data_IF_798737940752
#
_entry.id   IF_798737940752
#
_cell.length_a   1.000
_cell.length_b   1.000
_cell.length_c   1.000
_cell.angle_alpha   90.00
_cell.angle_beta   90.00
_cell.angle_gamma   90.00
#
_symmetry.space_group_name_H-M   'P 1'
#
loop_
_entity.id
_entity.type
_entity.pdbx_description
1 polymer ?
#
# COMPACT_ATOMS: atom_id res chain seq x y z
N UNK A 1 -11.71 14.92 -8.20
CA UNK A 1 -10.44 15.58 -6.80
C UNK A 1 -9.80 13.95 -7.25
N UNK A 2 -8.24 14.19 -7.79
CA UNK A 2 -6.84 12.97 -7.71
C UNK A 2 -6.99 12.13 -6.39
N UNK A 3 -6.86 11.10 -6.52
CA UNK A 3 -6.19 10.96 -4.71
C UNK A 3 -4.71 11.07 -4.80
N UNK A 4 -4.79 11.52 -3.44
CA UNK A 4 -3.00 11.80 -3.27
C UNK A 4 -2.20 10.66 -3.33
N UNK A 5 -2.23 10.14 -4.69
CA UNK A 5 -1.03 9.11 -4.47
C UNK A 5 0.45 9.00 -3.68
N UNK A 6 1.41 10.20 -3.53
CA UNK A 6 2.10 10.10 -2.99
C UNK A 6 1.72 9.53 -1.19
N UNK A 7 0.51 10.15 -0.88
CA UNK A 7 0.83 9.89 0.33
C UNK A 7 0.42 7.95 1.08
N UNK A 8 0.38 7.69 0.32
CA UNK A 8 0.12 6.02 0.05
C UNK A 8 1.15 5.41 -0.05
N UNK A 9 2.51 5.96 -0.99
CA UNK A 9 3.82 5.67 -0.88
C UNK A 9 4.63 5.94 -0.03
N UNK A 10 4.12 7.52 1.31
CA UNK A 10 5.41 7.37 1.95
C UNK A 10 4.40 7.57 3.51
N UNK A 11 3.51 7.53 3.43
CA UNK A 11 2.84 8.11 5.08
C UNK A 11 1.61 7.07 5.35
N UNK A 12 0.96 6.50 4.37
CA UNK A 12 -0.76 5.53 4.20
C UNK A 12 -0.20 4.15 4.19
N UNK A 13 -0.31 3.51 5.39
CA UNK A 13 0.20 1.70 5.53
C UNK A 13 -1.63 1.52 5.30
N UNK A 14 -2.07 0.66 4.45
CA UNK A 14 -3.03 0.10 4.13
C UNK A 14 -3.25 -1.59 5.01
N UNK A 15 -4.46 -1.87 5.84
CA UNK A 15 -4.21 -2.32 6.25
C UNK A 15 -5.82 -3.43 5.93
N UNK A 16 -5.46 -4.73 4.72
CA UNK A 16 -5.98 -4.97 4.46
C UNK A 16 -6.57 -6.36 3.73
N UNK A 17 -7.02 -7.68 3.80
CA UNK A 17 -6.94 -8.62 2.80
C UNK A 17 -7.30 -8.57 1.66
N UNK A 18 -6.06 -9.22 0.88
CA UNK A 18 -6.36 -9.48 -0.41
C UNK A 18 -5.58 -10.33 -1.57
N UNK A 19 -5.88 -12.08 -0.61
CA UNK A 19 -5.23 -12.93 -0.81
C UNK A 19 -3.83 -13.10 -0.79
N UNK A 20 -2.65 -12.15 -0.38
CA UNK A 20 -1.33 -12.38 -0.49
C UNK A 20 -0.70 -13.00 0.77
N UNK A 21 0.11 -13.05 1.12
CA UNK A 21 0.54 -13.82 2.09
C UNK A 21 1.24 -12.54 3.56
N UNK A 22 0.67 -11.23 3.26
CA UNK A 22 0.25 -10.48 3.98
C UNK A 22 -0.49 -9.70 4.18
N UNK A 23 -1.30 -8.90 4.95
CA UNK A 23 -2.41 -7.97 5.30
C UNK A 23 -1.77 -6.42 5.10
N UNK A 24 -0.23 -5.91 5.04
CA UNK A 24 0.38 -4.98 5.07
C UNK A 24 0.77 -4.34 3.89
N UNK A 25 0.17 -3.05 3.26
CA UNK A 25 0.53 -2.43 2.14
C UNK A 25 1.48 -1.43 2.32
N UNK A 26 2.53 -0.85 2.30
CA UNK A 26 2.71 0.77 1.85
C UNK A 26 4.10 0.62 0.80
N UNK A 27 3.66 1.12 -0.58
CA UNK A 27 2.62 1.06 -1.12
C UNK A 27 2.21 -0.67 -1.49
N UNK A 28 3.24 -1.67 -2.08
CA UNK A 28 3.48 -2.88 -1.95
C UNK A 28 2.65 -3.67 -1.12
N UNK A 29 2.94 -4.92 -1.28
CA UNK A 29 2.44 -6.43 0.01
C UNK A 29 4.14 -6.06 0.56
N UNK A 30 4.18 -5.85 2.22
CA UNK A 30 4.92 -5.76 3.06
C UNK A 30 5.15 -6.84 3.41
N UNK A 31 6.50 -7.60 3.49
CA UNK A 31 6.81 -8.75 3.53
C UNK A 31 6.82 -9.02 5.69
N UNK A 32 5.89 -9.83 6.61
CA UNK A 32 6.42 -9.83 7.93
C UNK A 32 8.02 -9.37 8.12
N UNK A 33 8.84 -10.40 7.24
CA UNK A 33 10.25 -10.44 7.58
C UNK A 33 11.01 -9.24 7.85
N UNK A 34 10.54 -8.65 6.85
CA UNK A 34 11.49 -7.28 6.31
C UNK A 34 11.03 -5.99 7.00
N UNK A 35 9.64 -6.21 7.46
CA UNK A 35 8.82 -5.10 8.39
C UNK A 35 9.84 -4.01 9.89
N UNK A 36 10.26 -5.69 9.84
CA UNK A 36 11.21 -4.76 11.20
C UNK A 36 9.96 -4.76 12.45
N UNK A 37 9.03 -5.07 12.42
CA UNK A 37 7.33 -5.52 13.36
C UNK A 37 7.64 -6.37 14.65
N UNK A 38 7.13 -5.92 15.57
CA UNK A 38 7.21 -6.78 16.50
C UNK A 38 6.54 -8.29 16.72
N UNK A 39 7.32 -9.44 16.39
CA UNK A 39 6.40 -10.98 16.75
C UNK A 39 5.23 -11.02 17.28
N UNK A 40 4.75 -9.92 18.21
CA UNK A 40 3.37 -9.98 18.52
C UNK A 40 2.11 -9.43 17.76
N UNK A 41 2.73 -8.12 17.13
CA UNK A 41 2.20 -7.92 15.83
C UNK A 41 2.27 -8.74 14.84
N UNK A 42 3.38 -9.31 13.98
CA UNK A 42 3.30 -9.93 12.81
C UNK A 42 2.43 -11.12 13.43
N UNK A 43 2.30 -11.86 14.89
CA UNK A 43 1.37 -13.06 15.10
C UNK A 43 0.04 -13.24 14.46
N UNK A 44 -0.17 -11.81 15.64
CA UNK A 44 -1.70 -10.93 15.27
C UNK A 44 -2.24 -10.81 13.77
N UNK A 45 -1.70 -9.87 12.94
CA UNK A 45 -1.58 -9.78 11.62
C UNK A 45 -1.69 -10.60 10.83
N UNK A 46 -1.18 -11.69 11.20
CA UNK A 46 -0.97 -13.82 10.53
C UNK A 46 -2.55 -13.97 11.16
N UNK A 47 -2.66 -14.46 12.21
CA UNK A 47 -3.68 -14.61 13.00
C UNK A 47 -5.08 -14.16 12.13
N UNK A 48 -5.15 -12.77 11.92
CA UNK A 48 -6.34 -11.95 11.63
C UNK A 48 -6.63 -12.20 9.70
N UNK A 49 -5.69 -12.41 9.14
CA UNK A 49 -5.74 -12.90 7.67
C UNK A 49 -6.21 -14.36 7.85
N UNK A 50 -5.79 -15.21 8.63
CA UNK A 50 -6.15 -16.71 8.84
C UNK A 50 -7.30 -16.60 9.19
N UNK A 51 -8.12 -15.50 9.98
CA UNK A 51 -9.76 -16.07 10.55
C UNK A 51 -10.67 -15.14 9.42
N UNK A 52 -10.24 -13.89 8.64
CA UNK A 52 -10.53 -13.78 7.09
C UNK A 52 -10.54 -14.80 6.45
N UNK A 53 -9.69 -15.80 5.91
CA UNK A 53 -9.91 -17.08 5.26
C UNK A 53 -10.67 -17.53 5.56
N UNK A 54 -10.56 -18.10 6.78
CA UNK A 54 -10.99 -19.50 7.19
C UNK A 54 -12.71 -19.12 7.48
N UNK A 55 -13.08 -17.84 7.89
CA UNK A 55 -13.93 -17.26 7.73
C UNK A 55 -15.58 -17.59 6.60
N UNK A 56 -14.19 -17.65 5.75
CA UNK A 56 -15.45 -17.45 4.25
C UNK A 56 -15.74 -18.88 3.53
N UNK A 57 -16.90 -19.55 3.38
CA UNK A 57 -16.78 -21.05 2.62
C UNK A 57 -16.71 -20.53 1.34
N UNK A 58 -17.19 -21.41 0.60
CA UNK A 58 -16.66 -21.51 -1.13
C UNK A 58 -16.82 -21.01 -2.02
N UNK A 59 -18.31 -20.07 -1.50
CA UNK A 59 -19.06 -19.24 -1.95
C UNK A 59 -18.83 -17.62 -2.01
N UNK A 60 -17.54 -17.42 -0.88
CA UNK A 60 -17.11 -16.35 -0.17
C UNK A 60 -18.04 -15.29 0.39
N UNK A 61 -18.95 -16.30 1.24
CA UNK A 61 -20.09 -16.02 2.39
C UNK A 61 -19.48 -16.43 3.73
N UNK A 62 -19.86 -15.47 4.52
CA UNK A 62 -19.38 -15.72 5.98
C UNK A 62 -20.04 -16.75 6.34
N UNK A 63 -18.78 -17.82 7.02
CA UNK A 63 -19.72 -19.12 7.33
C UNK A 63 -20.64 -19.02 8.63
N UNK A 64 -20.21 -17.46 9.71
CA UNK A 64 -21.55 -17.34 10.78
C UNK A 64 -21.55 -15.99 10.56
N UNK A 65 -22.92 -15.60 11.11
CA UNK A 65 -23.40 -14.21 10.96
C UNK A 65 -22.64 -13.44 11.63
N UNK A 66 -21.66 -14.33 12.67
CA UNK A 66 -20.97 -13.04 14.08
C UNK A 66 -19.27 -13.00 13.32
N UNK A 67 -18.68 -13.73 12.27
CA UNK A 67 -17.68 -14.07 11.79
C UNK A 67 -17.01 -12.07 11.25
N UNK A 68 -17.70 -11.76 11.03
CA UNK A 68 -17.89 -10.26 10.36
C UNK A 68 -17.52 -9.34 11.62
N UNK A 69 -18.52 -9.14 12.30
CA UNK A 69 -17.89 -8.29 13.44
C UNK A 69 -16.89 -8.53 14.21
N UNK A 70 -16.62 -9.75 14.17
CA UNK A 70 -15.34 -10.41 15.08
C UNK A 70 -14.03 -9.80 14.10
N UNK A 71 -14.20 -10.17 12.50
CA UNK A 71 -13.05 -9.86 11.69
C UNK A 71 -12.80 -7.97 11.70
N UNK A 72 -13.46 -7.16 12.23
CA UNK A 72 -13.28 -5.99 11.95
C UNK A 72 -12.93 -5.45 13.46
N UNK A 73 -13.34 -6.17 14.31
CA UNK A 73 -12.78 -5.72 15.75
C UNK A 73 -11.01 -5.86 15.77
N UNK A 74 -10.87 -7.21 15.41
CA UNK A 74 -9.52 -7.45 15.48
C UNK A 74 -8.62 -6.87 14.64
N UNK A 75 -9.31 -6.64 13.25
CA UNK A 75 -8.40 -5.61 12.23
C UNK A 75 -8.58 -4.02 13.06
N UNK A 76 -9.07 -3.35 13.71
CA UNK A 76 -9.50 -2.40 14.57
C UNK A 76 -8.49 -2.16 15.09
N UNK A 77 -8.05 -3.24 16.35
CA UNK A 77 -7.36 -3.75 17.15
C UNK A 77 -5.82 -3.53 16.74
N UNK A 78 -5.62 -4.32 15.19
CA UNK A 78 -4.55 -4.31 14.83
C UNK A 78 -3.67 -3.07 14.48
N UNK A 79 -4.91 -2.55 13.96
CA UNK A 79 -4.58 -1.06 13.36
C UNK A 79 -4.05 -0.13 14.04
N UNK A 80 -5.03 -0.03 15.36
CA UNK A 80 -3.81 0.69 16.58
C UNK A 80 -2.57 0.50 16.83
N UNK A 81 -2.27 -0.91 17.28
CA UNK A 81 -1.45 -0.91 17.50
C UNK A 81 -0.36 -0.88 16.62
N UNK A 82 -0.23 -1.43 15.00
CA UNK A 82 0.79 -0.92 14.23
C UNK A 82 0.96 0.64 14.23
N UNK A 83 -0.23 1.69 14.31
CA UNK A 83 0.05 2.54 14.61
C UNK A 83 1.26 3.41 15.75
N UNK A 84 0.94 2.31 17.05
CA UNK A 84 1.82 3.05 17.90
C UNK A 84 2.97 2.07 17.83
N UNK A 85 3.05 1.40 17.49
CA UNK A 85 4.45 0.54 16.73
C UNK A 85 5.56 1.32 15.85
N UNK A 86 4.84 2.23 14.80
CA UNK A 86 5.09 3.19 14.00
C UNK A 86 5.19 4.65 14.38
N UNK A 87 4.46 5.59 15.17
CA UNK A 87 4.66 6.46 15.86
C UNK A 87 3.48 7.29 14.76
N UNK A 88 3.88 8.39 15.09
CA UNK A 88 2.81 9.98 14.59
C UNK A 88 3.35 9.49 13.16
N UNK A 89 4.54 9.42 12.71
CA UNK A 89 4.69 9.52 11.17
C UNK A 89 4.03 8.95 10.23
N UNK A 90 3.23 7.89 10.23
CA UNK A 90 2.67 6.83 9.86
C UNK A 90 0.77 6.85 9.87
N UNK A 91 0.06 6.80 8.79
CA UNK A 91 -1.28 6.27 8.84
C UNK A 91 -1.83 5.19 8.68
N UNK A 92 -2.11 4.58 9.56
CA UNK A 92 -3.01 3.16 8.81
C UNK A 92 -4.22 3.14 8.28
N UNK A 93 -4.86 2.77 7.48
CA UNK A 93 -5.77 3.01 6.75
C UNK A 93 -6.51 1.73 7.09
N UNK A 94 -7.91 1.58 6.93
CA UNK A 94 -8.30 0.11 6.93
C UNK A 94 -10.07 0.07 7.11
N UNK A 95 -10.40 -0.56 5.92
CA UNK A 95 -11.59 -0.96 5.39
C UNK A 95 -12.70 -0.63 6.99
N UNK A 96 -14.42 -0.29 6.78
CA UNK A 96 -15.15 -0.23 8.11
C UNK A 96 -16.29 -0.95 7.39
N UNK A 97 -16.56 -2.42 7.72
CA UNK A 97 -17.19 -3.09 7.71
C UNK A 97 -17.11 -3.87 5.91
N UNK A 98 -18.09 -4.24 5.47
CA UNK A 98 -17.77 -4.90 3.68
C UNK A 98 -18.22 -3.67 2.56
N UNK A 99 -17.89 -2.25 2.77
CA UNK A 99 -18.31 -1.47 1.91
C UNK A 99 -17.72 -0.62 1.62
N UNK A 100 -17.20 0.36 0.63
CA UNK A 100 -16.17 1.49 0.31
C UNK A 100 -15.37 2.35 1.14
N UNK A 101 -15.89 2.15 2.69
CA UNK A 101 -15.59 3.06 3.75
C UNK A 101 -14.26 2.57 4.37
N UNK A 102 -13.52 3.54 4.38
CA UNK A 102 -12.30 3.27 4.90
C UNK A 102 -11.89 3.99 6.62
N UNK A 103 -11.34 3.73 7.23
CA UNK A 103 -11.09 4.48 8.75
C UNK A 103 -9.56 4.80 8.74
N UNK A 104 -9.13 5.70 9.21
CA UNK A 104 -7.63 5.70 9.58
C UNK A 104 -7.54 5.92 10.92
N UNK A 105 -6.48 5.67 11.47
CA UNK A 105 -5.76 5.78 13.05
C UNK A 105 -4.15 5.91 12.55
N UNK A 106 -3.89 7.22 13.31
CA UNK A 106 -2.67 7.48 13.30
C UNK A 106 -2.16 8.13 15.07
N UNK A 107 -0.96 7.33 15.61
CA UNK A 107 -0.74 7.39 16.34
C UNK A 107 -0.40 8.92 17.10
N UNK A 108 -0.53 9.48 18.26
CA UNK A 108 -0.23 10.60 18.44
C UNK A 108 1.40 10.88 19.35
N UNK A 109 1.87 9.60 19.22
CA UNK A 109 3.00 9.56 20.30
C UNK A 109 4.39 9.06 19.38
N UNK A 110 5.22 9.19 19.94
CA UNK A 110 6.68 8.24 19.51
C UNK A 110 6.67 6.82 18.91
N UNK A 111 6.89 6.68 18.01
CA UNK A 111 6.70 5.52 17.94
C UNK A 111 7.30 4.04 19.08
N UNK A 112 6.67 3.21 19.50
CA UNK A 112 7.06 1.99 20.73
C UNK A 112 8.31 0.91 20.20
N UNK A 113 8.23 0.79 18.96
CA UNK A 113 8.95 0.04 17.88
C UNK A 113 9.74 1.24 16.98
N UNK A 114 11.20 2.15 17.72
CA UNK A 114 11.86 2.59 16.66
C UNK A 114 12.56 2.19 15.52
N UNK A 115 12.30 0.43 15.75
CA UNK A 115 13.45 -0.03 14.86
C UNK A 115 12.65 -0.25 13.63
N UNK A 116 11.22 -0.63 13.25
CA UNK A 116 9.91 -0.67 12.85
C UNK A 116 10.00 0.79 11.95
N UNK A 117 9.90 1.68 12.60
CA UNK A 117 9.78 3.43 12.39
C UNK A 117 10.28 3.51 11.44
N UNK A 118 11.76 2.98 11.00
CA UNK A 118 12.69 3.52 10.91
C UNK A 118 12.87 2.72 9.41
N UNK A 119 12.48 1.31 9.44
CA UNK A 119 12.61 0.68 8.21
C UNK A 119 11.67 1.57 7.37
N UNK A 120 10.36 1.49 8.09
CA UNK A 120 8.94 2.38 7.08
C UNK A 120 9.58 3.81 6.71
N UNK A 121 10.58 4.73 7.40
CA UNK A 121 11.06 5.90 7.02
C UNK A 121 11.81 5.60 6.01
N UNK A 122 12.58 4.60 5.96
CA UNK A 122 13.61 4.34 4.63
C UNK A 122 12.87 3.78 3.53
N UNK A 123 11.98 3.30 3.36
CA UNK A 123 10.85 3.09 2.50
C UNK A 123 10.35 4.58 1.62
N UNK A 124 9.78 5.34 2.48
CA UNK A 124 8.86 6.27 2.40
C UNK A 124 10.06 7.31 1.62
N UNK A 125 11.08 7.56 2.48
CA UNK A 125 12.06 8.08 1.76
C UNK A 125 12.91 8.19 0.20
N UNK A 126 12.72 6.56 0.49
CA UNK A 126 13.38 5.74 -1.22
C UNK A 126 12.21 6.73 -2.04
N UNK A 127 10.83 6.16 -1.62
CA UNK A 127 9.90 6.29 -2.54
C UNK A 127 9.85 8.44 -3.08
N UNK A 128 10.24 8.57 -1.70
CA UNK A 128 10.36 10.56 -2.36
C UNK A 128 11.52 11.19 -3.17
N UNK A 129 12.57 10.17 -3.02
CA UNK A 129 13.95 10.42 -4.02
C UNK A 129 13.49 10.11 -5.41
N UNK A 130 12.54 8.36 -5.58
CA UNK A 130 12.21 7.85 -6.99
C UNK A 130 11.27 9.14 -7.37
N UNK A 131 10.24 9.94 -6.86
CA UNK A 131 9.27 10.44 -7.46
C UNK A 131 9.93 11.99 -7.53
N UNK A 132 10.84 12.61 -7.25
CA UNK A 132 11.52 13.33 -7.34
C UNK A 132 12.73 13.34 -8.73
N UNK A 133 13.19 12.49 -8.64
CA UNK A 133 13.75 11.64 -9.68
C UNK A 133 13.18 11.82 -11.18
N UNK A 134 12.33 11.05 -10.90
CA UNK A 134 10.79 10.90 -12.29
C UNK A 134 10.35 12.68 -12.44
N UNK A 135 10.14 13.27 -11.45
CA UNK A 135 9.54 14.82 -11.47
C UNK A 135 10.82 15.33 -12.58
N UNK A 136 11.64 15.46 -11.68
CA UNK A 136 13.30 15.66 -12.50
C UNK A 136 13.22 15.47 -13.82
N UNK A 137 13.07 14.46 -14.52
CA UNK A 137 12.89 13.99 -15.56
C UNK A 137 12.28 14.26 -16.64
N UNK A 138 11.37 14.45 -16.22
CA UNK A 138 9.78 14.96 -16.89
C UNK A 138 10.01 16.67 -17.25
N UNK A 139 10.83 16.94 -15.84
CA UNK A 139 10.88 18.34 -16.30
C UNK A 139 11.97 18.87 -17.28
N UNK A 140 12.97 17.66 -17.84
CA UNK A 140 13.82 17.99 -18.45
C UNK A 140 13.38 18.06 -20.24
N UNK A 141 12.70 16.64 -20.10
CA UNK A 141 12.11 16.51 -21.36
C UNK A 141 10.94 17.08 -21.66
N UNK A 142 10.29 17.98 -21.03
CA UNK A 142 9.86 19.15 -21.32
C UNK A 142 10.47 19.80 -22.21
N UNK A 143 11.40 20.71 -21.36
CA UNK A 143 12.03 21.78 -21.80
C UNK A 143 12.88 21.25 -22.95
N UNK A 144 13.50 20.21 -23.41
CA UNK A 144 14.08 19.91 -24.52
C UNK A 144 13.06 19.73 -25.76
N UNK A 145 11.87 19.69 -26.01
CA UNK A 145 10.69 20.08 -26.63
C UNK A 145 10.84 18.56 -27.46
N UNK A 146 10.86 17.43 -26.80
CA UNK A 146 10.95 16.32 -27.59
C UNK A 146 9.54 15.95 -27.02
N UNK A 147 8.55 15.91 -27.99
CA UNK A 147 7.13 15.18 -27.55
C UNK A 147 7.35 13.79 -27.01
N UNK A 148 6.93 14.06 -25.71
CA UNK A 148 7.01 12.80 -24.47
C UNK A 148 5.95 11.87 -25.06
N UNK A 149 6.36 10.27 -25.80
CA UNK A 149 5.28 9.53 -26.04
C UNK A 149 5.51 7.88 -25.32
N UNK A 150 4.54 7.33 -25.30
CA UNK A 150 4.91 6.16 -25.43
C UNK A 150 5.12 5.46 -26.41
N UNK A 151 6.52 4.27 -25.97
CA UNK A 151 6.78 3.73 -27.18
C UNK A 151 6.95 2.02 -26.63
N UNK A 152 6.45 0.82 -27.50
CA UNK A 152 6.69 -0.45 -26.63
C UNK A 152 8.29 -0.65 -27.88
N UNK A 153 8.76 -1.88 -27.16
CA UNK A 153 11.01 -1.73 -27.07
C UNK A 153 9.92 -3.43 -27.66
N UNK A 154 10.60 -4.21 -28.39
CA UNK A 154 10.94 -5.65 -28.39
C UNK A 154 12.06 -6.39 -27.57
N UNK A 155 12.19 -6.78 -27.08
CA UNK A 155 12.84 -7.28 -25.81
C UNK A 155 14.23 -7.74 -26.88
N UNK A 156 15.29 -7.42 -27.20
CA UNK A 156 16.76 -7.73 -27.10
C UNK A 156 16.90 -7.32 -28.79
N UNK A 157 16.29 -6.42 -29.08
CA UNK A 157 16.31 -5.44 -30.45
C UNK A 157 16.15 -3.72 -30.01
N UNK A 158 16.88 -2.90 -30.66
CA UNK A 158 17.18 -1.50 -30.83
C UNK A 158 15.41 -1.24 -31.56
N UNK A 159 14.52 -1.95 -31.64
CA UNK A 159 13.10 -1.96 -32.22
C UNK A 159 12.64 -0.78 -30.97
N UNK A 160 11.59 0.14 -31.74
CA UNK A 160 10.79 0.93 -30.73
C UNK A 160 9.22 1.02 -31.59
N UNK A 161 8.23 0.77 -31.18
CA UNK A 161 7.22 1.23 -31.96
C UNK A 161 6.34 2.51 -31.14
N UNK A 162 6.68 3.81 -31.97
CA UNK A 162 5.77 4.60 -31.36
C UNK A 162 4.63 5.00 -31.89
N UNK A 163 2.88 5.10 -31.17
CA UNK A 163 2.33 5.00 -31.94
C UNK A 163 2.35 6.82 -32.40
N UNK A 164 1.08 6.91 -33.56
CA UNK A 164 0.77 8.17 -34.16
C UNK A 164 -0.03 8.85 -33.20
N UNK A 165 0.43 9.81 -33.20
CA UNK A 165 -0.85 11.31 -32.03
C UNK A 165 -1.70 11.06 -33.37
N UNK A 166 -2.89 10.97 -33.14
CA UNK A 166 -4.59 11.17 -33.60
C UNK A 166 -4.61 10.03 -35.24
N UNK A 167 -5.90 9.25 -35.19
CA UNK A 167 -6.07 8.23 -36.23
C UNK A 167 -6.05 9.31 -37.31
N UNK A 168 -6.06 9.09 -38.35
CA UNK A 168 -6.67 10.42 -39.47
C UNK A 168 -8.05 10.39 -40.14
N UNK A 169 -8.00 11.66 -39.87
CA UNK A 169 -9.97 11.57 -40.34
C UNK A 169 -10.32 11.09 -41.20
N UNK A 170 -11.92 10.49 -40.85
CA UNK A 170 -12.41 9.82 -42.43
C UNK A 170 -12.91 10.79 -43.88
#
# INVERSE_FOLDING_TARGET
MRPDYARYEEEIIRLFYDYTTTVLWFPYPVAYEESGLSPALIAGLRAWGQLFEDGLDSDFQWRSPELPARVDRERRELAHRLGDELGSAFEVEFDVGFGPRTASYRSTEPPTNPAAAAVFAAWAEAARAERADLERRAAEHRESGETGGWYAVIPGTEQRFVPLDTPPPE
#
